data_IF_096120553520
#
_entry.id   IF_096120553520
#
_cell.length_a   1.000
_cell.length_b   1.000
_cell.length_c   1.000
_cell.angle_alpha   90.00
_cell.angle_beta   90.00
_cell.angle_gamma   90.00
#
_symmetry.space_group_name_H-M   'P 1'
#
loop_
_entity.id
_entity.type
_entity.pdbx_description
1 polymer ?
#
# COMPACT_ATOMS: atom_id res chain seq x y z
N UNK A 1 -8.72 -4.56 -6.12
CA UNK A 1 -8.26 -3.63 -4.92
C UNK A 1 -7.14 -3.47 -5.65
N UNK A 2 -6.96 -1.91 -6.42
CA UNK A 2 -5.21 -1.76 -6.75
C UNK A 2 -4.56 -1.25 -5.71
N UNK A 3 -3.12 -0.99 -6.15
CA UNK A 3 -1.70 -0.72 -5.10
C UNK A 3 -1.72 0.51 -4.81
N UNK A 4 -1.45 0.95 -3.29
CA UNK A 4 -1.20 1.84 -3.05
C UNK A 4 -0.36 1.83 -2.40
N UNK A 5 0.75 2.53 -1.81
CA UNK A 5 1.89 2.42 -0.76
C UNK A 5 0.78 3.51 0.22
N UNK A 6 -0.01 4.33 0.24
CA UNK A 6 -0.76 4.14 1.11
C UNK A 6 -2.54 4.29 0.88
N UNK A 7 -2.28 2.84 1.26
CA UNK A 7 -3.87 1.99 1.18
C UNK A 7 -4.91 2.88 1.87
N UNK A 8 -6.54 2.45 1.54
CA UNK A 8 -7.15 3.20 2.08
C UNK A 8 -8.29 2.15 2.76
N UNK A 9 -7.71 0.98 2.14
CA UNK A 9 -8.23 -0.24 2.74
C UNK A 9 -6.85 -1.46 3.43
N UNK A 10 -7.18 -2.29 4.71
CA UNK A 10 -6.17 -3.45 5.06
C UNK A 10 -7.28 -4.88 4.41
N UNK A 11 -6.50 -5.97 4.56
CA UNK A 11 -7.12 -7.23 4.08
C UNK A 11 -6.56 -7.98 5.11
N UNK A 12 -7.70 -8.45 6.03
CA UNK A 12 -7.34 -9.80 7.16
C UNK A 12 -7.75 -11.07 6.74
N UNK A 13 -7.42 -11.84 7.09
CA UNK A 13 -8.09 -13.26 7.20
C UNK A 13 -8.63 -13.96 8.96
N UNK A 14 -10.04 -14.39 8.46
CA UNK A 14 -10.49 -15.48 9.21
C UNK A 14 -10.67 -16.81 8.58
N UNK A 15 -9.39 -17.77 8.92
CA UNK A 15 -9.38 -18.97 8.05
C UNK A 15 -9.25 -18.79 6.51
N UNK A 16 -10.30 -19.06 6.12
CA UNK A 16 -10.25 -18.68 4.43
C UNK A 16 -10.53 -17.34 4.06
N UNK A 17 -11.53 -16.96 4.98
CA UNK A 17 -12.53 -15.87 4.75
C UNK A 17 -11.28 -14.39 4.47
N UNK A 18 -11.61 -13.83 3.63
CA UNK A 18 -10.52 -12.85 3.66
C UNK A 18 -11.61 -11.29 3.91
N UNK A 19 -11.53 -10.83 5.09
CA UNK A 19 -12.03 -9.53 5.58
C UNK A 19 -11.54 -8.35 5.18
N UNK A 20 -12.02 -7.36 4.53
CA UNK A 20 -11.57 -5.76 3.76
C UNK A 20 -12.00 -4.57 4.26
N UNK A 21 -11.13 -3.98 5.41
CA UNK A 21 -12.06 -2.87 6.44
C UNK A 21 -10.68 -1.41 5.87
N UNK A 22 -12.01 -0.47 6.21
CA UNK A 22 -11.22 1.07 5.48
C UNK A 22 -10.32 0.89 7.04
N UNK A 23 -9.17 2.00 6.49
CA UNK A 23 -8.07 2.17 7.18
C UNK A 23 -8.31 4.14 7.46
N UNK A 24 -9.03 4.66 6.02
CA UNK A 24 -9.36 6.17 5.85
C UNK A 24 -10.57 6.27 5.55
N UNK A 25 -10.63 7.61 5.55
CA UNK A 25 -12.13 7.74 5.28
C UNK A 25 -12.25 8.04 3.87
N UNK A 26 -13.20 6.93 3.18
CA UNK A 26 -13.85 6.86 1.54
C UNK A 26 -14.84 7.47 1.10
N UNK A 27 -15.23 8.43 0.32
CA UNK A 27 -15.84 8.83 -0.03
C UNK A 27 -16.42 8.17 -1.32
N UNK A 28 -18.24 8.50 -1.72
CA UNK A 28 -18.59 7.74 -3.25
C UNK A 28 -17.47 7.95 -4.12
N UNK A 29 -17.30 7.48 -5.02
CA UNK A 29 -16.52 7.18 -5.84
C UNK A 29 -14.80 7.22 -6.08
N UNK A 30 -14.29 7.22 -4.83
CA UNK A 30 -13.00 7.05 -4.32
C UNK A 30 -12.96 5.56 -5.21
N UNK A 31 -11.80 5.33 -5.73
CA UNK A 31 -11.20 4.09 -5.57
C UNK A 31 -10.46 3.37 -4.35
N UNK A 32 -10.53 1.83 -4.50
CA UNK A 32 -10.40 1.46 -2.93
C UNK A 32 -8.93 0.91 -3.20
N UNK A 33 -7.79 0.84 -2.89
CA UNK A 33 -6.37 0.68 -2.57
C UNK A 33 -5.95 -0.06 -1.61
N UNK A 34 -5.22 -1.10 -1.94
CA UNK A 34 -4.69 -2.24 -0.75
C UNK A 34 -3.19 -2.00 -0.95
N UNK A 35 -2.59 -2.30 -0.01
CA UNK A 35 -0.80 -2.56 -0.46
C UNK A 35 -0.64 -3.64 -0.49
N UNK A 36 0.12 -4.17 -1.90
CA UNK A 36 0.56 -5.86 -2.16
C UNK A 36 1.72 -5.94 -1.49
N UNK A 37 2.73 -5.38 -0.90
CA UNK A 37 4.19 -5.65 -0.48
C UNK A 37 3.89 -4.63 1.06
N UNK A 38 5.04 -4.88 1.78
CA UNK A 38 4.82 -4.40 2.94
C UNK A 38 5.02 -2.69 3.05
N UNK A 39 5.08 -1.82 3.55
CA UNK A 39 5.66 -0.87 3.62
C UNK A 39 6.83 -0.25 4.29
N UNK A 40 7.33 -1.34 4.94
CA UNK A 40 8.46 -0.61 6.19
C UNK A 40 9.67 -0.55 4.91
N UNK A 41 9.00 -0.88 3.44
CA UNK A 41 10.47 -0.59 2.55
C UNK A 41 10.69 1.04 2.25
N UNK A 42 11.87 1.07 1.77
CA UNK A 42 11.69 2.25 1.28
C UNK A 42 11.11 2.25 -0.09
N UNK A 43 11.12 3.63 -0.76
CA UNK A 43 10.53 3.60 -2.02
C UNK A 43 10.80 3.12 -3.24
N UNK A 44 12.39 2.85 -3.66
CA UNK A 44 12.93 2.09 -4.27
C UNK A 44 12.84 0.85 -4.30
N UNK A 45 13.23 0.21 -3.26
CA UNK A 45 12.93 -1.14 -2.61
C UNK A 45 11.44 -1.78 -3.34
N UNK A 46 10.58 -1.04 -2.93
CA UNK A 46 9.09 -0.94 -3.12
C UNK A 46 8.53 -1.32 -4.61
N UNK A 47 9.44 0.00 -5.59
CA UNK A 47 8.93 -0.06 -6.80
C UNK A 47 9.49 -1.64 -7.79
N UNK A 48 11.15 -1.59 -6.78
CA UNK A 48 11.43 -2.66 -7.92
C UNK A 48 10.74 -4.05 -7.40
N UNK A 49 10.00 -4.08 -6.41
CA UNK A 49 9.24 -5.46 -6.12
C UNK A 49 8.22 -5.13 -7.14
N UNK A 50 7.18 -4.00 -6.95
CA UNK A 50 6.19 -4.19 -7.59
C UNK A 50 6.46 -4.56 -9.24
N UNK A 51 7.41 -3.95 -9.73
CA UNK A 51 7.88 -4.05 -11.27
C UNK A 51 8.03 -5.42 -11.68
N UNK A 52 9.02 -6.35 -10.20
CA UNK A 52 9.76 -7.62 -10.73
C UNK A 52 8.01 -9.02 -10.38
N UNK A 53 7.09 -8.05 -9.62
CA UNK A 53 6.09 -9.23 -9.09
C UNK A 53 5.02 -8.93 -9.92
N UNK A 54 4.73 -7.66 -10.22
CA UNK A 54 3.54 -7.17 -10.82
C UNK A 54 3.67 -6.03 -11.88
N UNK A 55 4.80 -5.71 -12.35
CA UNK A 55 4.82 -5.34 -13.59
C UNK A 55 4.24 -3.87 -13.84
N UNK A 56 4.54 -2.97 -12.97
CA UNK A 56 4.29 -1.99 -12.67
C UNK A 56 5.51 -0.97 -12.21
N UNK A 57 5.45 0.15 -12.34
CA UNK A 57 5.59 1.45 -10.96
C UNK A 57 4.65 2.00 -10.37
N UNK A 58 4.90 2.22 -9.16
CA UNK A 58 3.90 2.80 -8.51
C UNK A 58 3.97 4.63 -8.10
N UNK A 59 2.59 5.12 -8.42
CA UNK A 59 2.85 6.64 -8.69
C UNK A 59 2.24 7.37 -7.32
N UNK A 60 1.64 6.74 -6.59
CA UNK A 60 1.05 7.05 -5.44
C UNK A 60 2.03 8.42 -4.50
N UNK A 61 1.35 9.10 -3.70
CA UNK A 61 1.75 10.27 -2.94
C UNK A 61 2.81 9.75 -2.47
N UNK A 62 2.93 8.31 -1.29
CA UNK A 62 4.40 8.29 -0.96
C UNK A 62 5.35 7.90 -2.00
N UNK A 63 5.08 7.35 -2.69
CA UNK A 63 6.04 7.57 -4.33
C UNK A 63 6.87 8.51 -4.90
N UNK A 64 5.83 9.66 -5.12
CA UNK A 64 6.23 10.97 -5.64
C UNK A 64 7.14 11.60 -4.07
N UNK A 65 6.36 11.80 -2.98
CA UNK A 65 7.40 12.26 -2.15
C UNK A 65 8.43 11.65 -1.51
N UNK A 66 8.78 10.64 -1.93
CA UNK A 66 10.63 9.80 -1.95
C UNK A 66 10.47 9.89 0.21
N UNK A 67 9.13 9.35 0.80
CA UNK A 67 9.15 9.72 2.37
C UNK A 67 10.30 8.36 2.56
N UNK A 68 11.00 8.79 3.55
CA UNK A 68 12.19 7.97 4.03
C UNK A 68 11.57 7.54 5.57
N UNK A 69 11.04 6.19 5.27
CA UNK A 69 10.99 5.52 6.79
C UNK A 69 11.61 6.41 7.91
N UNK A 70 10.64 6.74 8.73
CA UNK A 70 11.28 7.42 9.72
C UNK A 70 11.19 6.46 10.92
N UNK A 71 11.83 5.51 11.11
CA UNK A 71 12.37 5.02 12.54
C UNK A 71 12.46 6.02 13.29
N UNK A 72 11.81 6.19 14.10
CA UNK A 72 11.58 6.99 15.76
C UNK A 72 12.05 5.42 16.80
N UNK A 73 12.99 5.43 17.27
CA UNK A 73 13.70 4.97 18.43
C UNK A 73 12.96 5.15 19.53
N UNK A 74 11.85 3.83 19.89
CA UNK A 74 11.33 3.61 21.12
C UNK A 74 12.41 3.64 22.27
#
# INVERSE_FOLDING_TARGET
MNHSCSPNVIVTYKGTVAEVRAVQDIQPGDEIFNSYIDLLYPTDDRNERLRDSYFFTCVCNECATRSKVQYSPV
#
